data_IF_505640187783
#
_entry.id   IF_505640187783
#
_cell.length_a   1.000
_cell.length_b   1.000
_cell.length_c   1.000
_cell.angle_alpha   90.00
_cell.angle_beta   90.00
_cell.angle_gamma   90.00
#
_symmetry.space_group_name_H-M   'P 1'
#
loop_
_entity.id
_entity.type
_entity.pdbx_description
1 polymer ?
#
# COMPACT_ATOMS: atom_id res chain seq x y z
N UNK A 1 -50.12 23.10 4.20
CA UNK A 1 -49.65 24.13 2.81
C UNK A 1 -48.41 24.27 3.24
N UNK A 2 -47.85 23.27 2.65
CA UNK A 2 -45.82 23.66 3.64
C UNK A 2 -45.17 25.26 2.18
N UNK A 3 -45.10 26.71 2.72
CA UNK A 3 -44.52 27.21 2.15
C UNK A 3 -43.00 27.18 2.04
N UNK A 4 -42.48 26.32 1.42
CA UNK A 4 -40.80 26.11 0.94
C UNK A 4 -40.29 27.20 0.31
N UNK A 5 -39.82 28.33 1.42
CA UNK A 5 -39.27 29.73 0.68
C UNK A 5 -38.01 29.38 -0.78
N UNK A 6 -37.57 29.90 -0.98
CA UNK A 6 -36.47 29.48 -2.25
C UNK A 6 -35.06 29.59 -1.73
N UNK A 7 -35.19 30.00 -0.61
CA UNK A 7 -33.91 30.09 0.55
C UNK A 7 -34.07 28.59 0.48
N UNK A 8 -35.02 28.30 1.23
CA UNK A 8 -34.86 26.48 2.38
C UNK A 8 -35.26 25.59 1.11
N UNK A 9 -35.58 25.91 0.27
CA UNK A 9 -34.82 25.16 -1.40
C UNK A 9 -33.43 24.83 -1.64
N UNK A 10 -32.85 25.90 -1.47
CA UNK A 10 -31.33 26.28 -2.04
C UNK A 10 -30.40 25.62 -1.15
N UNK A 11 -31.03 25.86 0.19
CA UNK A 11 -30.15 25.66 1.34
C UNK A 11 -30.27 24.09 1.26
N UNK A 12 -30.86 23.18 1.28
CA UNK A 12 -31.00 21.84 0.90
C UNK A 12 -30.38 21.23 -0.22
N UNK A 13 -30.48 21.57 -1.29
CA UNK A 13 -29.98 21.73 -2.36
C UNK A 13 -28.35 21.49 -2.38
N UNK A 14 -28.25 22.50 -1.89
CA UNK A 14 -26.37 23.02 -1.72
C UNK A 14 -26.15 21.99 -0.34
N UNK A 15 -26.68 21.62 0.52
CA UNK A 15 -26.53 20.32 1.54
C UNK A 15 -26.46 19.39 1.05
N UNK A 16 -27.38 19.10 0.31
CA UNK A 16 -27.01 17.56 -0.64
C UNK A 16 -25.92 17.43 -1.46
N UNK A 17 -25.71 18.76 -2.29
CA UNK A 17 -24.30 18.44 -3.33
C UNK A 17 -23.49 18.30 -2.43
N UNK A 18 -22.82 19.48 -1.44
CA UNK A 18 -21.96 19.41 -0.60
C UNK A 18 -21.53 18.54 -0.15
N UNK A 19 -22.66 17.68 0.39
CA UNK A 19 -22.19 16.35 1.34
C UNK A 19 -22.28 14.86 0.22
N UNK A 20 -22.88 15.16 -0.97
CA UNK A 20 -22.19 14.49 -1.84
C UNK A 20 -20.41 14.47 -2.44
N UNK A 21 -20.80 15.69 -2.60
CA UNK A 21 -18.86 16.12 -3.27
C UNK A 21 -18.10 15.88 -2.08
N UNK A 22 -18.40 16.21 -0.64
CA UNK A 22 -17.46 15.73 0.01
C UNK A 22 -17.20 14.06 0.24
N UNK A 23 -18.56 13.44 0.23
CA UNK A 23 -18.57 11.82 0.68
C UNK A 23 -18.04 11.08 0.07
N UNK A 24 -17.56 11.63 -1.40
CA UNK A 24 -17.27 10.62 -2.62
C UNK A 24 -15.44 11.17 -3.13
N UNK A 25 -15.36 12.55 -2.41
CA UNK A 25 -13.65 12.90 -2.40
C UNK A 25 -13.41 11.78 -1.26
N UNK A 26 -13.61 12.11 -0.05
CA UNK A 26 -13.37 11.27 0.89
C UNK A 26 -13.09 9.74 1.11
N UNK A 27 -14.34 8.93 0.80
CA UNK A 27 -14.42 7.90 0.30
C UNK A 27 -13.08 7.23 -0.99
N UNK A 28 -13.24 8.05 -1.85
CA UNK A 28 -11.87 8.05 -3.16
C UNK A 28 -10.56 7.91 -2.62
N UNK A 29 -10.10 8.95 -1.64
CA UNK A 29 -9.04 9.13 -1.10
C UNK A 29 -8.78 7.80 -0.30
N UNK A 30 -9.74 7.62 0.55
CA UNK A 30 -9.45 6.44 1.50
C UNK A 30 -9.23 5.30 0.89
N UNK A 31 -10.30 4.44 0.16
CA UNK A 31 -10.18 3.76 -0.59
C UNK A 31 -8.76 3.58 -1.76
N UNK A 32 -8.22 4.81 -1.94
CA UNK A 32 -7.09 4.41 -2.95
C UNK A 32 -6.02 4.15 -1.96
N UNK A 33 -5.74 4.90 -0.72
CA UNK A 33 -4.90 4.70 0.17
C UNK A 33 -4.50 3.42 0.93
N UNK A 34 -5.57 3.30 1.28
CA UNK A 34 -6.15 1.85 1.64
C UNK A 34 -5.45 0.41 1.19
N UNK A 35 -5.99 1.04 -0.50
CA UNK A 35 -5.88 -0.06 -1.16
C UNK A 35 -4.28 -0.35 -2.08
N UNK A 36 -4.00 0.74 -1.90
CA UNK A 36 -2.36 0.98 -1.76
C UNK A 36 -1.34 0.00 -0.99
N UNK A 37 -1.95 0.61 0.50
CA UNK A 37 -1.01 0.23 1.38
C UNK A 37 -1.33 -1.27 1.49
N UNK A 38 -2.53 -2.06 1.55
CA UNK A 38 -3.10 -3.10 1.46
C UNK A 38 -2.07 -4.22 0.11
N UNK A 39 -2.01 -3.55 -1.21
CA UNK A 39 -1.10 -4.05 -2.33
C UNK A 39 0.47 -4.17 -1.61
N UNK A 40 0.94 -3.03 -1.01
CA UNK A 40 2.23 -3.47 -0.94
C UNK A 40 2.53 -4.07 -0.01
N UNK A 41 1.55 -4.23 1.41
CA UNK A 41 1.72 -5.26 2.23
C UNK A 41 1.64 -7.01 1.46
N UNK A 42 0.84 -7.03 0.63
CA UNK A 42 0.45 -8.19 0.46
C UNK A 42 1.55 -9.07 -0.72
N UNK A 43 2.37 -7.73 -1.52
CA UNK A 43 3.22 -8.10 -2.70
C UNK A 43 4.52 -8.29 -1.23
N UNK A 44 4.78 -7.47 -0.87
CA UNK A 44 6.16 -7.71 0.31
C UNK A 44 6.17 -9.32 1.02
N UNK A 45 4.92 -9.56 1.57
CA UNK A 45 4.39 -11.05 1.86
C UNK A 45 4.60 -12.23 0.61
N UNK A 46 4.55 -11.65 -0.70
CA UNK A 46 4.44 -12.46 -1.46
C UNK A 46 6.16 -13.02 -1.53
N UNK A 47 6.96 -11.97 -1.87
CA UNK A 47 8.05 -11.82 -2.07
C UNK A 47 8.61 -12.56 -0.97
N UNK A 48 8.58 -12.36 0.44
CA UNK A 48 8.85 -13.01 1.18
C UNK A 48 9.14 -14.59 1.52
N UNK A 49 7.80 -14.70 1.13
CA UNK A 49 7.08 -16.63 0.58
C UNK A 49 8.18 -17.21 -0.37
N UNK A 50 8.32 -16.35 -1.47
CA UNK A 50 8.96 -16.76 -2.41
C UNK A 50 10.30 -16.80 -2.02
N UNK A 51 10.98 -15.78 -1.41
CA UNK A 51 12.53 -16.19 -1.06
C UNK A 51 12.33 -17.00 0.07
N UNK A 52 11.92 -17.66 0.80
CA UNK A 52 11.58 -18.31 1.86
C UNK A 52 11.92 -20.33 1.23
N UNK A 53 10.91 -19.97 -0.01
CA UNK A 53 10.66 -21.29 -0.50
C UNK A 53 12.36 -21.65 -1.79
N UNK A 54 12.27 -20.34 -2.22
CA UNK A 54 14.20 -20.89 -3.04
C UNK A 54 15.69 -20.26 -2.09
N UNK A 55 15.60 -19.73 -0.77
CA UNK A 55 16.74 -19.87 0.03
C UNK A 55 16.84 -20.34 1.29
N UNK A 56 15.29 -21.20 1.08
CA UNK A 56 15.37 -22.04 2.58
C UNK A 56 14.72 -21.02 4.17
N UNK A 57 15.26 -21.69 5.29
CA UNK A 57 14.88 -20.66 6.69
C UNK A 57 15.69 -19.41 6.30
N UNK A 58 14.69 -18.05 6.37
CA UNK A 58 15.13 -16.77 6.72
C UNK A 58 15.16 -16.43 7.89
N UNK A 59 15.99 -15.96 8.29
CA UNK A 59 16.38 -15.34 10.00
C UNK A 59 15.17 -14.25 10.27
N UNK A 60 14.71 -14.02 11.21
CA UNK A 60 13.00 -13.10 11.49
C UNK A 60 13.99 -11.79 11.36
N UNK A 61 15.34 -11.19 11.41
CA UNK A 61 15.27 -9.81 11.35
C UNK A 61 15.69 -9.58 9.97
N UNK A 62 16.02 -10.71 9.02
CA UNK A 62 15.93 -10.42 7.78
C UNK A 62 14.25 -10.47 7.03
N UNK A 63 13.52 -10.43 7.55
CA UNK A 63 12.19 -10.72 7.20
C UNK A 63 11.62 -8.87 7.91
N UNK A 64 11.81 -9.09 8.89
CA UNK A 64 11.56 -7.62 9.17
C UNK A 64 12.13 -6.24 8.64
N UNK A 65 13.44 -6.70 8.01
CA UNK A 65 14.27 -5.66 7.35
C UNK A 65 13.37 -5.62 5.55
N UNK A 66 12.80 -6.79 5.18
CA UNK A 66 11.88 -7.04 4.02
C UNK A 66 10.82 -6.28 4.38
N UNK A 67 10.09 -6.50 5.56
CA UNK A 67 8.63 -5.98 5.36
C UNK A 67 8.59 -4.15 5.39
N UNK A 68 10.17 -3.38 5.81
CA UNK A 68 10.35 -2.22 6.10
C UNK A 68 10.79 -1.51 5.00
N UNK A 69 10.98 -2.36 3.84
CA UNK A 69 10.96 -1.55 2.31
C UNK A 69 10.54 -0.59 2.34
N UNK A 70 10.90 0.28 1.87
CA UNK A 70 10.47 1.46 0.35
C UNK A 70 9.47 0.17 -0.56
N UNK A 71 8.51 1.19 -1.50
CA UNK A 71 7.94 0.18 -2.28
C UNK A 71 8.32 -0.03 -3.48
N UNK A 72 9.69 1.32 -3.56
CA UNK A 72 10.64 1.20 -5.00
C UNK A 72 11.56 -0.42 -4.62
N UNK A 73 12.09 0.03 -3.22
CA UNK A 73 13.23 -1.38 -2.93
C UNK A 73 12.20 -2.48 -3.21
N UNK A 74 11.37 -2.53 -2.66
CA UNK A 74 9.84 -3.45 -2.99
C UNK A 74 10.21 -3.78 -4.34
N UNK A 75 9.65 -3.13 -4.83
CA UNK A 75 9.64 -3.63 -6.65
C UNK A 75 11.36 -4.25 -7.30
N UNK A 76 12.25 -3.30 -6.74
CA UNK A 76 13.65 -4.07 -7.58
C UNK A 76 14.29 -5.50 -6.86
N UNK A 77 13.28 -5.77 -5.26
CA UNK A 77 13.51 -6.61 -4.79
C UNK A 77 12.47 -7.70 -5.95
N UNK A 78 11.48 -7.34 -6.05
CA UNK A 78 10.66 -8.37 -6.92
C UNK A 78 11.65 -9.06 -8.21
N UNK A 79 12.91 -8.12 -8.93
CA UNK A 79 13.23 -8.49 -9.69
C UNK A 79 14.59 -9.62 -9.27
N UNK A 80 15.45 -8.70 -8.42
CA UNK A 80 16.33 -9.57 -7.78
C UNK A 80 16.39 -10.80 -7.49
N UNK A 81 15.39 -11.04 -6.91
CA UNK A 81 14.98 -12.43 -5.91
C UNK A 81 15.53 -13.71 -7.02
N UNK A 82 15.29 -13.28 -8.21
CA UNK A 82 15.47 -14.61 -8.75
C UNK A 82 17.09 -14.57 -9.14
N UNK A 83 17.85 -14.03 -9.29
CA UNK A 83 19.29 -13.79 -9.43
C UNK A 83 19.81 -14.59 -7.71
N UNK A 84 19.36 -14.42 -6.84
CA UNK A 84 19.56 -15.46 -4.99
C UNK A 84 19.64 -16.75 -5.73
N UNK A 85 21.24 -16.53 -4.76
CA UNK A 85 21.32 -18.62 -4.84
C UNK A 85 21.76 -18.62 -3.46
N UNK A 86 21.50 -17.76 -2.73
CA UNK A 86 21.46 -18.53 -0.99
C UNK A 86 21.36 -17.15 -0.40
N UNK A 87 20.99 -17.46 0.70
CA UNK A 87 20.52 -16.07 1.89
C UNK A 87 21.70 -15.55 2.00
N UNK A 88 23.07 -15.29 1.83
CA UNK A 88 24.05 -14.60 1.41
C UNK A 88 23.81 -13.40 0.37
N UNK A 89 23.60 -13.89 -0.43
CA UNK A 89 23.03 -12.76 -1.79
C UNK A 89 21.83 -11.53 -0.92
N UNK A 90 20.89 -12.24 -0.76
CA UNK A 90 19.70 -11.49 -0.01
C UNK A 90 20.12 -10.48 1.10
N UNK A 91 21.62 -11.39 2.24
CA UNK A 91 22.09 -9.90 2.80
C UNK A 91 23.28 -8.93 1.93
N UNK A 92 23.71 -9.25 1.26
CA UNK A 92 24.59 -8.48 0.46
C UNK A 92 23.58 -7.47 -0.36
N UNK A 93 22.29 -7.73 -0.81
CA UNK A 93 21.53 -6.89 -1.93
C UNK A 93 21.00 -5.76 -0.87
N UNK A 94 20.38 -6.63 0.78
CA UNK A 94 19.62 -5.51 1.61
C UNK A 94 20.75 -4.26 1.62
N UNK A 95 22.19 -4.77 2.10
CA UNK A 95 23.04 -3.85 2.48
C UNK A 95 23.43 -2.93 1.68
N UNK A 96 23.50 -3.11 0.22
CA UNK A 96 23.64 -1.59 -0.72
C UNK A 96 22.55 -0.79 -0.53
N UNK A 97 21.05 -0.76 0.69
CA UNK A 97 20.19 -0.20 0.27
C UNK A 97 20.54 0.80 1.50
N UNK A 98 21.29 0.16 2.40
CA UNK A 98 21.52 1.00 3.60
C UNK A 98 22.81 1.99 3.46
N UNK A 99 23.05 2.48 2.38
CA UNK A 99 24.86 2.69 1.98
C UNK A 99 24.72 4.06 1.62
#
# INVERSE_FOLDING_TARGET
>A
MQITTSWMRQGIEQGIEQGIEQGIEQGIEQGIEQGIEQGIEREKTLILRQLKRKLGEINPSLETKIMQLSIDDVEVLGEALFDFSTVEDLINWLNTLTA
#
